data_IF_588288582604
#
_entry.id   IF_588288582604
#
_cell.length_a   1.000
_cell.length_b   1.000
_cell.length_c   1.000
_cell.angle_alpha   90.00
_cell.angle_beta   90.00
_cell.angle_gamma   90.00
#
_symmetry.space_group_name_H-M   'P 1'
#
loop_
_entity.id
_entity.type
_entity.pdbx_description
1 polymer ?
#
# COMPACT_ATOMS: atom_id res chain seq x y z
N UNK A 1 -10.49 -23.60 6.09
CA UNK A 1 -10.74 -23.07 7.40
C UNK A 1 -9.84 -21.93 7.74
N UNK A 2 -10.32 -20.61 7.87
CA UNK A 2 -9.46 -19.29 7.25
C UNK A 2 -8.63 -18.80 8.62
N UNK A 3 -7.51 -19.30 8.38
CA UNK A 3 -6.81 -18.88 9.79
C UNK A 3 -6.43 -16.63 9.89
N UNK A 4 -6.84 -16.92 10.82
CA UNK A 4 -6.83 -15.41 11.54
C UNK A 4 -5.49 -15.36 12.08
N UNK A 5 -4.47 -14.83 11.59
CA UNK A 5 -2.90 -14.37 12.30
C UNK A 5 -3.40 -12.75 12.55
N UNK A 6 -3.22 -12.89 13.98
CA UNK A 6 -3.51 -11.30 13.87
C UNK A 6 -2.69 -10.53 13.63
N UNK A 7 -2.79 -9.10 13.16
CA UNK A 7 -1.89 -7.99 12.71
C UNK A 7 -0.82 -7.67 13.37
N UNK A 8 -0.81 -8.17 14.55
CA UNK A 8 0.69 -8.02 15.26
C UNK A 8 1.26 -9.02 14.68
N UNK A 9 1.42 -10.05 14.19
CA UNK A 9 2.41 -11.39 13.45
C UNK A 9 2.70 -10.99 12.41
N UNK A 10 1.94 -10.67 11.41
CA UNK A 10 2.23 -10.26 9.80
C UNK A 10 3.29 -8.95 9.86
N UNK A 11 3.12 -7.78 11.35
CA UNK A 11 4.11 -6.59 11.00
C UNK A 11 5.19 -6.79 11.81
N UNK A 12 5.69 -7.46 12.84
CA UNK A 12 6.84 -8.08 13.46
C UNK A 12 7.54 -9.29 12.39
N UNK A 13 7.14 -9.58 11.52
CA UNK A 13 8.01 -10.88 10.34
C UNK A 13 8.18 -10.11 9.43
N UNK A 14 7.99 -9.16 8.96
CA UNK A 14 7.98 -8.13 7.76
C UNK A 14 9.36 -6.93 8.09
N UNK A 15 9.21 -6.53 9.65
CA UNK A 15 10.23 -5.53 9.98
C UNK A 15 11.74 -6.74 10.09
N UNK A 16 11.61 -8.04 10.15
CA UNK A 16 12.88 -8.60 10.30
C UNK A 16 13.96 -9.46 9.21
N UNK A 17 13.18 -8.99 8.31
CA UNK A 17 13.81 -9.40 6.80
C UNK A 17 14.05 -8.72 5.94
N UNK A 18 13.82 -7.40 5.92
CA UNK A 18 14.51 -6.18 4.61
C UNK A 18 13.71 -4.70 4.59
N UNK A 19 13.45 -4.47 5.95
CA UNK A 19 13.40 -2.67 5.80
C UNK A 19 14.44 -1.99 5.96
N UNK A 20 15.65 -1.19 4.88
CA UNK A 20 16.06 -0.62 5.47
C UNK A 20 15.53 0.53 5.39
N UNK A 21 15.21 1.32 6.36
CA UNK A 21 14.34 2.66 6.97
C UNK A 21 13.85 3.20 5.79
N UNK A 22 12.63 2.83 5.49
CA UNK A 22 11.90 4.11 4.78
C UNK A 22 11.32 4.76 5.81
N UNK A 23 11.76 5.99 5.48
CA UNK A 23 11.88 7.61 6.57
C UNK A 23 10.80 7.24 6.50
N UNK A 24 9.81 7.24 7.63
CA UNK A 24 8.56 6.89 8.63
C UNK A 24 8.36 8.68 8.64
N UNK A 25 8.88 9.56 8.72
CA UNK A 25 9.02 11.13 8.18
C UNK A 25 7.92 11.17 7.04
N UNK A 26 8.26 10.70 5.67
CA UNK A 26 7.94 10.88 4.85
C UNK A 26 6.93 10.24 4.21
N UNK A 27 6.43 9.01 5.21
CA UNK A 27 5.20 8.07 5.39
C UNK A 27 4.21 9.55 5.82
N UNK A 28 4.28 9.77 6.87
CA UNK A 28 3.84 10.77 7.77
C UNK A 28 3.17 12.10 6.88
N UNK A 29 4.48 12.77 6.35
CA UNK A 29 4.23 13.43 5.24
C UNK A 29 3.27 13.55 4.36
N UNK A 30 2.81 12.66 3.09
CA UNK A 30 2.32 12.21 2.40
C UNK A 30 0.59 11.68 3.18
N UNK A 31 0.47 11.14 4.64
CA UNK A 31 -0.67 10.66 4.62
C UNK A 31 -1.21 12.62 5.67
N UNK A 32 -0.41 12.80 5.84
CA UNK A 32 -0.88 14.05 6.73
C UNK A 32 -1.29 15.07 5.62
N UNK A 33 -0.44 15.21 4.29
CA UNK A 33 -0.99 16.07 3.10
C UNK A 33 -2.35 15.39 3.01
N UNK A 34 -2.62 14.21 2.47
CA UNK A 34 -3.72 13.86 2.39
C UNK A 34 -5.07 13.98 3.26
N UNK A 35 -4.70 13.89 4.08
CA UNK A 35 -5.20 14.29 5.45
C UNK A 35 -5.77 15.83 5.30
N UNK A 36 -5.07 16.55 5.26
CA UNK A 36 -5.56 18.00 5.08
C UNK A 36 -6.01 18.65 4.05
N UNK A 37 -5.90 17.62 3.06
CA UNK A 37 -6.39 17.76 1.68
C UNK A 37 -7.67 17.05 2.03
N UNK A 38 -7.81 16.74 2.43
CA UNK A 38 -9.45 15.96 2.71
C UNK A 38 -10.59 16.91 3.68
N UNK A 39 -9.66 17.86 4.43
CA UNK A 39 -10.57 18.60 5.29
C UNK A 39 -10.69 20.28 4.96
N UNK A 40 -9.91 20.40 3.64
CA UNK A 40 -10.43 21.76 3.14
C UNK A 40 -11.55 22.02 2.16
N UNK A 41 -12.18 22.86 2.16
CA UNK A 41 -13.48 23.35 1.05
C UNK A 41 -13.23 23.77 -0.06
N UNK A 42 -12.95 22.43 -0.93
CA UNK A 42 -12.38 22.44 -2.20
C UNK A 42 -13.48 23.95 -3.41
N UNK A 43 -12.68 24.47 -3.76
CA UNK A 43 -13.42 25.74 -4.61
C UNK A 43 -12.68 25.51 -6.17
N UNK A 44 -11.55 25.52 -6.58
CA UNK A 44 -10.84 25.05 -7.81
C UNK A 44 -10.88 23.92 -8.77
N UNK A 45 -11.01 23.64 -10.04
CA UNK A 45 -11.14 22.84 -11.12
C UNK A 45 -9.99 21.98 -11.38
N UNK A 46 -8.83 22.66 -10.98
CA UNK A 46 -7.43 22.12 -11.50
C UNK A 46 -7.31 20.78 -10.01
N UNK A 47 -7.80 21.51 -8.78
CA UNK A 47 -7.72 19.98 -7.11
C UNK A 47 -8.64 19.27 -7.80
N UNK A 48 -9.77 19.93 -7.99
CA UNK A 48 -10.85 18.23 -8.28
C UNK A 48 -10.13 17.29 -9.43
N UNK A 49 -9.51 17.45 -10.49
CA UNK A 49 -8.89 16.79 -11.65
C UNK A 49 -8.04 15.98 -10.53
N UNK A 50 -7.20 16.76 -9.83
CA UNK A 50 -5.87 15.63 -8.62
C UNK A 50 -7.02 14.67 -7.99
N UNK A 51 -7.78 14.49 -7.61
CA UNK A 51 -8.87 13.71 -6.68
C UNK A 51 -9.47 12.15 -7.88
N UNK A 52 -9.91 12.37 -9.26
CA UNK A 52 -9.74 11.54 -9.66
C UNK A 52 -8.59 10.57 -9.58
N UNK A 53 -9.61 9.45 -9.76
CA UNK A 53 -8.47 8.00 -10.18
C UNK A 53 -7.44 8.26 -11.18
N UNK A 54 -5.89 7.67 -10.64
CA UNK A 54 -5.29 7.69 -12.12
C UNK A 54 -6.21 6.74 -13.20
N UNK A 55 -5.59 7.15 -14.82
CA UNK A 55 -6.04 5.87 -15.77
C UNK A 55 -5.55 4.52 -15.44
N UNK A 56 -6.30 3.42 -15.52
CA UNK A 56 -5.87 2.23 -15.29
C UNK A 56 -4.75 1.72 -15.89
N UNK A 57 -3.42 1.43 -15.02
CA UNK A 57 -2.41 1.15 -16.01
C UNK A 57 -2.31 -0.48 -15.08
N UNK A 58 -1.27 -1.76 -16.69
CA UNK A 58 -0.98 -2.98 -15.89
C UNK A 58 0.14 -3.06 -14.77
N UNK A 59 0.56 -4.07 -14.25
CA UNK A 59 0.95 -4.18 -13.37
C UNK A 59 2.36 -4.15 -14.18
N UNK A 60 4.02 -3.92 -13.98
CA UNK A 60 4.77 -4.16 -14.57
C UNK A 60 5.67 -5.88 -13.95
N UNK A 61 5.37 -6.27 -12.84
CA UNK A 61 5.53 -7.57 -12.49
C UNK A 61 4.61 -7.90 -11.32
N UNK A 62 4.06 -9.10 -11.09
CA UNK A 62 3.51 -10.05 -10.35
C UNK A 62 4.12 -11.17 -9.94
N UNK A 63 3.61 -11.85 -9.14
CA UNK A 63 4.02 -13.13 -8.66
C UNK A 63 3.73 -13.76 -7.24
N UNK A 64 4.15 -14.82 -6.77
CA UNK A 64 3.70 -15.60 -5.64
C UNK A 64 4.87 -15.74 -4.65
N UNK A 65 4.50 -15.07 -3.32
CA UNK A 65 5.62 -14.97 -2.69
C UNK A 65 5.03 -16.05 -1.53
N UNK A 66 6.28 -17.13 -1.48
CA UNK A 66 5.91 -18.22 -0.24
C UNK A 66 6.26 -17.49 0.90
N UNK A 67 5.23 -17.40 2.24
CA UNK A 67 5.82 -17.01 3.45
C UNK A 67 5.64 -17.73 4.66
N UNK A 68 5.24 -19.38 4.24
CA UNK A 68 5.34 -20.28 4.90
C UNK A 68 5.14 -22.11 4.17
N UNK A 69 5.71 -22.78 5.15
CA UNK A 69 5.13 -24.17 4.02
C UNK A 69 3.77 -24.52 3.95
N UNK A 70 2.92 -23.83 4.23
CA UNK A 70 1.31 -23.94 3.74
C UNK A 70 1.03 -22.80 3.18
N UNK A 71 1.33 -21.58 3.54
CA UNK A 71 0.94 -20.36 3.11
C UNK A 71 1.86 -19.67 1.53
N UNK A 72 1.06 -18.93 0.89
CA UNK A 72 1.93 -18.36 -0.44
C UNK A 72 0.98 -17.20 -0.61
N UNK A 73 1.96 -16.35 -0.87
CA UNK A 73 0.44 -14.71 -1.30
C UNK A 73 0.98 -14.25 -2.65
N UNK A 74 0.14 -13.95 -3.42
CA UNK A 74 0.27 -13.20 -4.47
C UNK A 74 0.54 -11.70 -4.32
N UNK A 75 0.89 -11.43 -5.16
CA UNK A 75 1.64 -9.81 -5.06
C UNK A 75 1.53 -9.29 -6.54
N UNK A 76 1.71 -7.69 -6.58
CA UNK A 76 1.41 -7.47 -7.66
C UNK A 76 2.49 -5.92 -7.73
N UNK A 77 3.65 -5.19 -8.42
CA UNK A 77 3.71 -4.09 -8.17
C UNK A 77 3.85 -3.39 -9.75
N UNK A 78 3.07 -2.32 -9.14
CA UNK A 78 2.61 -1.12 -10.23
C UNK A 78 3.48 0.13 -10.28
N UNK A 79 3.08 0.91 -11.22
CA UNK A 79 3.85 2.05 -11.57
C UNK A 79 5.08 1.95 -11.89
N UNK A 80 5.91 3.44 -11.50
CA UNK A 80 7.31 3.34 -11.71
C UNK A 80 8.33 2.99 -10.97
N UNK A 81 8.93 1.88 -11.44
CA UNK A 81 9.76 0.79 -10.62
C UNK A 81 11.24 1.92 -10.43
N UNK A 82 11.69 2.72 -10.61
CA UNK A 82 12.88 4.16 -10.40
C UNK A 82 11.68 5.19 -9.41
N UNK A 83 10.28 5.11 -8.71
CA UNK A 83 9.74 5.84 -7.87
C UNK A 83 9.60 5.59 -6.41
N UNK A 84 9.00 6.50 -5.80
CA UNK A 84 9.11 6.05 -3.95
C UNK A 84 8.34 5.05 -3.91
N UNK A 85 8.22 3.92 -3.04
CA UNK A 85 7.92 2.91 -3.22
C UNK A 85 6.82 3.05 -1.81
N UNK A 86 5.37 2.36 -2.30
CA UNK A 86 4.57 2.61 -1.26
C UNK A 86 3.70 0.74 -1.30
N UNK A 87 3.30 0.72 -0.19
CA UNK A 87 2.61 -0.63 -0.21
C UNK A 87 1.22 -0.59 0.00
N UNK A 88 0.23 -1.53 -0.33
CA UNK A 88 -0.97 -1.17 -0.22
C UNK A 88 -1.50 -2.74 0.29
N UNK A 89 -1.97 -2.26 1.51
CA UNK A 89 -3.01 -3.05 2.03
C UNK A 89 -4.34 -3.31 2.15
N UNK A 90 -5.20 -4.20 1.14
CA UNK A 90 -6.70 -4.44 1.50
C UNK A 90 -7.20 -3.86 3.14
N UNK A 91 -8.33 -3.50 3.06
CA UNK A 91 -9.44 -3.65 4.11
C UNK A 91 -9.67 -5.46 4.31
N UNK A 92 -10.33 -5.12 6.00
CA UNK A 92 -10.87 -6.59 5.70
C UNK A 92 -9.91 -8.14 5.99
N UNK A 93 -10.21 -8.74 6.69
CA UNK A 93 -9.48 -10.19 6.54
C UNK A 93 -10.17 -10.98 5.34
N UNK A 94 -9.74 -11.14 4.57
CA UNK A 94 -10.00 -12.06 3.48
C UNK A 94 -10.20 -11.50 2.14
N UNK A 95 -9.81 -9.74 2.32
CA UNK A 95 -10.39 -9.11 0.76
C UNK A 95 -10.23 -9.32 -0.31
N UNK A 96 -9.17 -9.65 -0.31
CA UNK A 96 -9.18 -10.15 -2.05
C UNK A 96 -8.87 -8.90 -3.02
N UNK A 97 -8.78 -7.68 -2.53
CA UNK A 97 -8.78 -6.80 -3.33
C UNK A 97 -7.07 -6.37 -4.45
#
# INVERSE_FOLDING_TARGET
MVAAMSLTSCYEEIKQQQWREANINEIKIIVDYITRMASEPDSTSETRKLREVYPAIEPYNTGMLKVSEIHTLYYEEVGNPAGKPIVFVHGGPGGGT
#
